data_IF_878696126686
#
_entry.id   IF_878696126686
#
_cell.length_a   1.000
_cell.length_b   1.000
_cell.length_c   1.000
_cell.angle_alpha   90.00
_cell.angle_beta   90.00
_cell.angle_gamma   90.00
#
_symmetry.space_group_name_H-M   'P 1'
#
loop_
_entity.id
_entity.type
_entity.pdbx_description
1 polymer ?
#
# COMPACT_ATOMS: atom_id res chain seq x y z
N UNK A 1 23.17 -13.05 -36.89
CA UNK A 1 22.60 -14.55 -36.34
C UNK A 1 23.87 -15.22 -36.66
N UNK A 2 24.71 -16.02 -35.95
CA UNK A 2 25.62 -16.98 -35.91
C UNK A 2 25.09 -18.36 -36.88
N UNK A 3 26.16 -18.17 -37.89
CA UNK A 3 25.92 -19.36 -38.67
C UNK A 3 26.78 -20.38 -37.95
N UNK A 4 25.96 -21.59 -37.55
CA UNK A 4 26.92 -23.11 -36.94
C UNK A 4 26.36 -24.20 -37.77
N UNK A 5 27.37 -24.96 -37.69
CA UNK A 5 26.89 -26.26 -38.33
C UNK A 5 25.76 -27.32 -37.76
N UNK A 6 24.88 -27.85 -38.36
CA UNK A 6 23.85 -28.07 -38.41
C UNK A 6 23.37 -28.72 -37.38
N UNK A 7 24.68 -29.63 -36.99
CA UNK A 7 25.01 -30.97 -35.38
C UNK A 7 25.06 -29.83 -34.06
N UNK A 8 25.53 -28.52 -34.09
CA UNK A 8 25.79 -27.76 -32.90
C UNK A 8 24.24 -27.28 -32.61
N UNK A 9 23.44 -26.88 -33.32
CA UNK A 9 21.97 -26.49 -33.16
C UNK A 9 21.33 -27.24 -33.10
N UNK A 10 21.54 -28.92 -32.89
CA UNK A 10 20.19 -30.20 -32.78
C UNK A 10 21.08 -30.28 -31.23
N UNK A 11 22.42 -30.42 -30.82
CA UNK A 11 23.14 -31.11 -29.74
C UNK A 11 23.24 -30.19 -28.70
N UNK A 12 22.95 -28.68 -28.63
CA UNK A 12 23.34 -27.77 -27.65
C UNK A 12 22.23 -27.44 -27.58
N UNK A 13 21.93 -27.29 -25.71
CA UNK A 13 20.79 -26.34 -25.28
C UNK A 13 20.57 -24.73 -25.74
N UNK A 14 19.79 -24.21 -26.15
CA UNK A 14 19.37 -23.01 -26.14
C UNK A 14 18.90 -22.35 -25.37
N UNK A 15 18.58 -21.18 -25.28
CA UNK A 15 17.78 -20.42 -23.93
C UNK A 15 16.92 -19.58 -24.98
N UNK A 16 15.58 -19.17 -24.06
CA UNK A 16 15.10 -17.59 -24.40
C UNK A 16 15.00 -16.48 -23.22
N UNK A 17 15.60 -15.42 -23.15
CA UNK A 17 15.40 -14.44 -22.21
C UNK A 17 14.10 -14.00 -22.24
N UNK A 18 13.31 -14.30 -20.98
CA UNK A 18 11.67 -13.62 -20.58
C UNK A 18 11.67 -12.21 -20.52
N UNK A 19 10.70 -11.61 -21.21
CA UNK A 19 10.59 -10.09 -21.07
C UNK A 19 10.32 -10.11 -19.69
N UNK A 20 9.56 -10.70 -18.90
CA UNK A 20 9.58 -10.72 -17.33
C UNK A 20 9.59 -11.88 -16.76
N UNK A 21 10.23 -11.54 -15.15
CA UNK A 21 10.07 -12.49 -14.74
C UNK A 21 9.35 -13.38 -14.62
N UNK A 22 9.44 -14.65 -14.46
CA UNK A 22 8.04 -15.69 -13.88
C UNK A 22 9.02 -16.51 -12.94
N UNK A 23 7.68 -16.87 -11.84
CA UNK A 23 7.54 -18.04 -10.75
C UNK A 23 7.81 -19.34 -11.30
N UNK A 24 8.60 -19.99 -11.16
CA UNK A 24 8.70 -21.73 -11.01
C UNK A 24 7.61 -21.98 -10.74
N UNK A 25 6.39 -22.92 -11.73
CA UNK A 25 5.28 -23.68 -10.89
C UNK A 25 5.66 -24.65 -9.59
N UNK A 26 6.68 -25.21 -9.82
CA UNK A 26 7.02 -26.31 -8.52
C UNK A 26 7.25 -25.19 -7.14
N UNK A 27 7.80 -24.22 -7.19
CA UNK A 27 8.13 -23.64 -6.29
C UNK A 27 6.92 -22.72 -5.71
N UNK A 28 6.33 -22.08 -6.70
CA UNK A 28 5.09 -21.23 -6.35
C UNK A 28 3.83 -21.98 -5.25
N UNK A 29 2.93 -23.57 -6.81
CA UNK A 29 1.84 -24.01 -6.71
C UNK A 29 2.30 -25.40 -5.84
N UNK A 30 3.35 -25.61 -4.99
CA UNK A 30 4.02 -26.95 -4.49
C UNK A 30 3.23 -26.60 -3.38
N UNK A 31 3.02 -27.98 -2.86
CA UNK A 31 2.34 -28.42 -1.22
C UNK A 31 3.47 -28.89 -0.57
N UNK A 32 3.78 -28.41 0.50
CA UNK A 32 4.07 -26.62 0.41
C UNK A 32 4.41 -25.63 -0.39
N UNK A 33 4.20 -24.86 -0.34
CA UNK A 33 4.69 -23.87 -1.70
C UNK A 33 6.02 -23.52 -0.62
N UNK A 34 7.63 -23.74 -1.36
CA UNK A 34 8.40 -22.70 -0.94
C UNK A 34 8.71 -21.32 -1.02
N UNK A 35 8.22 -20.96 -1.87
CA UNK A 35 8.34 -19.22 -2.12
C UNK A 35 7.20 -18.61 -1.02
N UNK A 36 6.47 -18.97 -0.96
CA UNK A 36 5.82 -19.21 0.45
C UNK A 36 6.19 -19.46 1.82
N UNK A 37 6.91 -20.24 2.30
CA UNK A 37 7.72 -20.70 3.26
C UNK A 37 8.35 -19.90 3.45
N UNK A 38 9.67 -19.09 2.71
CA UNK A 38 10.60 -18.66 2.69
C UNK A 38 10.06 -16.94 2.67
N UNK A 39 9.24 -16.05 2.54
CA UNK A 39 8.10 -14.97 2.20
C UNK A 39 7.35 -15.18 3.58
N UNK A 40 6.88 -16.15 4.13
CA UNK A 40 6.44 -16.05 5.39
C UNK A 40 4.73 -15.50 4.83
N UNK A 41 4.56 -16.12 3.15
CA UNK A 41 3.01 -16.09 2.59
C UNK A 41 2.37 -16.85 2.58
N UNK A 42 0.98 -16.67 2.90
CA UNK A 42 0.20 -17.62 2.64
C UNK A 42 -0.20 -17.88 1.39
N UNK A 43 -0.69 -19.17 0.57
CA UNK A 43 -0.34 -19.51 -1.04
C UNK A 43 -1.48 -18.44 -1.46
N UNK A 44 -2.48 -18.13 -1.15
CA UNK A 44 -3.67 -17.04 -1.69
C UNK A 44 -2.50 -15.79 -2.02
N UNK A 45 -2.04 -15.65 -0.79
CA UNK A 45 -1.29 -13.70 -0.47
C UNK A 45 -0.34 -13.82 -2.14
N UNK A 46 0.29 -15.10 -1.97
CA UNK A 46 1.42 -15.19 -3.27
C UNK A 46 0.87 -15.06 -4.56
N UNK A 47 -0.21 -15.82 -4.65
CA UNK A 47 -0.88 -16.10 -5.74
C UNK A 47 -1.99 -14.62 -6.27
N UNK A 48 -1.95 -13.74 -5.66
CA UNK A 48 -2.47 -12.24 -5.36
C UNK A 48 -1.49 -11.51 -5.84
N UNK A 49 -0.19 -12.00 -5.61
CA UNK A 49 1.23 -10.91 -6.13
C UNK A 49 1.43 -11.11 -7.40
N UNK A 50 1.59 -12.28 -7.66
CA UNK A 50 1.64 -13.05 -8.61
C UNK A 50 1.15 -12.53 -9.70
N UNK A 51 -0.06 -12.65 -9.74
CA UNK A 51 -1.45 -12.39 -10.87
C UNK A 51 -1.36 -11.56 -11.06
N UNK A 52 -1.25 -10.01 -10.19
CA UNK A 52 -1.35 -8.96 -10.31
C UNK A 52 -2.56 -8.74 -10.04
N UNK A 53 -3.44 -9.41 -8.99
CA UNK A 53 -4.56 -8.86 -7.83
C UNK A 53 -3.66 -7.63 -6.74
N UNK A 54 -2.96 -7.53 -6.18
CA UNK A 54 -2.39 -6.72 -5.01
C UNK A 54 -0.88 -6.53 -5.23
N UNK A 55 -0.47 -5.51 -4.97
CA UNK A 55 0.59 -4.94 -4.63
C UNK A 55 1.26 -5.58 -3.59
N UNK A 56 2.45 -5.47 -3.34
CA UNK A 56 3.43 -5.73 -2.36
C UNK A 56 4.53 -4.78 -2.42
N UNK A 57 4.90 -4.50 -0.56
CA UNK A 57 6.03 -3.35 -0.18
C UNK A 57 7.34 -4.21 -0.46
N UNK A 58 7.77 -3.67 -1.34
CA UNK A 58 8.82 -4.41 -1.45
C UNK A 58 10.42 -3.78 -0.88
N UNK A 59 10.12 -2.81 -0.72
CA UNK A 59 11.10 -2.08 0.19
C UNK A 59 10.75 -0.21 1.22
N UNK A 60 11.15 -0.31 2.23
CA UNK A 60 10.91 1.08 2.91
C UNK A 60 12.32 1.59 3.07
N UNK A 61 12.03 2.51 2.99
CA UNK A 61 13.37 3.86 3.45
C UNK A 61 13.19 4.41 4.94
N UNK A 62 13.75 3.77 5.96
CA UNK A 62 13.60 4.15 7.39
C UNK A 62 13.62 5.37 7.24
N UNK A 63 15.02 6.23 6.70
CA UNK A 63 15.07 7.14 6.91
C UNK A 63 14.24 8.57 6.52
N UNK A 64 13.86 8.40 4.74
CA UNK A 64 13.08 8.86 4.22
C UNK A 64 11.60 8.86 5.41
N UNK A 65 11.07 7.79 6.12
CA UNK A 65 10.21 7.40 6.85
C UNK A 65 9.99 8.36 8.01
N UNK A 66 11.17 8.45 9.12
CA UNK A 66 11.66 8.85 9.86
C UNK A 66 11.10 10.70 9.34
N UNK A 67 12.04 11.13 8.51
CA UNK A 67 12.11 12.31 8.23
C UNK A 67 10.85 12.90 7.59
N UNK A 68 9.70 11.92 7.15
CA UNK A 68 8.83 12.47 7.19
C UNK A 68 7.53 12.64 8.09
N UNK A 69 7.74 11.61 9.20
CA UNK A 69 7.54 12.37 10.60
C UNK A 69 7.64 13.29 11.03
N UNK A 70 9.01 13.73 11.06
CA UNK A 70 9.37 15.05 11.30
C UNK A 70 8.71 16.32 10.63
N UNK A 71 8.45 16.05 9.61
CA UNK A 71 7.62 17.08 9.23
C UNK A 71 6.51 17.47 9.23
N UNK A 72 5.98 15.72 9.40
CA UNK A 72 4.08 16.32 9.98
C UNK A 72 3.81 16.54 11.42
N UNK A 73 5.21 16.35 11.84
CA UNK A 73 5.13 16.71 13.59
C UNK A 73 5.38 17.93 13.47
N UNK A 74 6.47 18.67 12.68
CA UNK A 74 6.68 20.22 12.22
C UNK A 74 5.46 20.92 12.10
N UNK A 75 4.42 19.97 11.09
CA UNK A 75 3.17 21.08 10.64
C UNK A 75 2.17 20.97 11.32
N UNK A 76 2.34 19.63 12.30
CA UNK A 76 0.93 19.65 13.12
C UNK A 76 1.54 20.97 14.10
N UNK A 77 2.83 21.44 14.60
CA UNK A 77 3.23 21.94 15.63
C UNK A 77 2.73 23.58 14.73
N UNK A 78 3.39 24.15 14.16
CA UNK A 78 3.21 24.92 13.38
C UNK A 78 1.61 26.06 13.35
N UNK A 79 1.03 24.44 12.46
CA UNK A 79 -0.64 24.88 12.68
C UNK A 79 -1.53 25.21 14.03
N UNK A 80 -1.29 24.61 14.81
CA UNK A 80 -1.15 24.42 16.23
C UNK A 80 -0.87 26.28 16.40
N UNK A 81 0.25 26.68 16.31
CA UNK A 81 0.90 27.97 16.74
C UNK A 81 0.41 29.12 15.96
N UNK A 82 -0.03 28.90 14.90
CA UNK A 82 -0.58 29.83 13.83
C UNK A 82 -1.99 29.92 14.47
N UNK A 83 -2.79 29.01 14.87
CA UNK A 83 -4.39 29.07 15.37
C UNK A 83 -4.24 29.87 16.67
N UNK A 84 -3.39 29.67 17.44
CA UNK A 84 -2.97 30.66 18.93
C UNK A 84 -2.90 31.95 18.87
N UNK A 85 -2.02 32.27 17.28
CA UNK A 85 -1.47 33.72 16.86
C UNK A 85 -3.00 34.28 16.87
N UNK A 86 -3.57 34.03 15.63
CA UNK A 86 -4.74 33.69 14.84
C UNK A 86 -6.17 34.27 15.99
N UNK A 87 -6.39 33.49 17.15
CA UNK A 87 -6.75 33.79 18.23
C UNK A 87 -6.07 35.03 19.09
N UNK A 88 -5.34 34.98 19.42
CA UNK A 88 -4.98 36.34 19.96
C UNK A 88 -5.04 37.28 19.50
N UNK A 89 -4.61 37.39 17.69
CA UNK A 89 -4.92 38.86 16.78
C UNK A 89 -5.93 39.35 17.37
N UNK A 90 -7.19 38.32 17.24
CA UNK A 90 -8.35 38.23 16.94
C UNK A 90 -8.83 39.18 18.11
N UNK A 91 -8.86 38.92 19.96
CA UNK A 91 -8.95 39.09 21.14
C UNK A 91 -8.30 40.42 20.99
N UNK A 92 -7.08 41.16 20.26
CA UNK A 92 -6.24 41.96 20.51
C UNK A 92 -6.41 42.90 19.95
N UNK A 93 -7.47 42.98 18.67
CA UNK A 93 -8.12 43.58 17.44
C UNK A 93 -9.40 44.19 17.93
N UNK A 94 -10.16 43.33 18.85
CA UNK A 94 -11.18 43.18 19.26
C UNK A 94 -12.19 42.75 17.78
N UNK A 95 -11.72 42.29 16.71
CA UNK A 95 -12.19 41.94 15.84
C UNK A 95 -12.72 40.17 15.92
N UNK A 96 -13.37 39.88 17.28
CA UNK A 96 -13.94 38.43 17.24
C UNK A 96 -14.98 38.33 16.63
N UNK A 97 -16.09 38.97 16.05
CA UNK A 97 -17.78 38.43 15.29
C UNK A 97 -16.74 38.23 14.31
N UNK A 98 -16.18 38.86 13.37
CA UNK A 98 -15.89 38.74 11.58
C UNK A 98 -14.83 37.70 11.58
N UNK A 99 -13.81 37.62 12.44
CA UNK A 99 -12.93 36.60 12.38
C UNK A 99 -14.35 35.29 13.14
N UNK A 100 -14.55 34.86 13.76
CA UNK A 100 -15.81 34.13 14.12
C UNK A 100 -16.22 33.66 12.54
N UNK A 101 -17.39 34.26 12.08
CA UNK A 101 -18.06 33.98 11.28
C UNK A 101 -17.37 33.77 9.81
N UNK A 102 -15.97 34.44 9.49
CA UNK A 102 -14.94 33.83 8.59
C UNK A 102 -14.62 31.85 9.22
N UNK A 103 -14.10 31.63 9.96
CA UNK A 103 -13.76 30.55 10.71
C UNK A 103 -14.98 29.44 10.43
N UNK A 104 -16.18 29.84 11.02
CA UNK A 104 -17.32 29.20 10.76
C UNK A 104 -17.82 28.79 9.26
N UNK A 105 -17.48 29.71 7.85
CA UNK A 105 -17.88 29.92 7.20
C UNK A 105 -16.98 28.46 6.26
N UNK A 106 -15.67 29.10 7.10
CA UNK A 106 -14.38 28.30 6.35
C UNK A 106 -14.48 27.01 6.36
N UNK A 107 -14.89 26.39 7.91
CA UNK A 107 -15.54 25.26 8.42
C UNK A 107 -16.33 24.31 7.52
N UNK A 108 -17.70 25.13 7.50
CA UNK A 108 -18.15 24.74 6.77
C UNK A 108 -18.35 24.43 5.26
N UNK A 109 -17.68 24.93 4.39
CA UNK A 109 -17.14 24.71 3.05
C UNK A 109 -16.46 24.13 3.10
N UNK A 110 -15.36 23.67 4.00
CA UNK A 110 -14.36 22.23 3.86
C UNK A 110 -15.64 20.96 4.47
N UNK A 111 -16.12 21.18 4.81
CA UNK A 111 -17.25 20.17 5.26
C UNK A 111 -18.09 19.45 3.97
N UNK A 112 -18.58 20.82 3.55
CA UNK A 112 -18.83 20.53 2.28
C UNK A 112 -18.40 20.22 1.16
N UNK A 113 -17.14 20.50 1.26
CA UNK A 113 -16.29 19.81 -0.16
C UNK A 113 -16.02 18.10 0.37
N UNK A 114 -15.72 17.97 1.78
CA UNK A 114 -15.35 16.58 2.28
C UNK A 114 -16.88 15.62 2.18
N UNK A 115 -17.77 16.06 2.13
CA UNK A 115 -18.83 15.32 1.86
C UNK A 115 -19.35 15.31 0.12
N UNK A 116 -18.59 16.12 -0.28
CA UNK A 116 -18.43 16.15 -1.92
C UNK A 116 -17.71 14.89 -2.08
N UNK A 117 -16.55 15.18 -1.95
CA UNK A 117 -15.55 14.01 -2.29
C UNK A 117 -15.87 12.84 -1.46
N UNK A 118 -16.44 12.64 -0.39
CA UNK A 118 -17.17 10.99 -0.18
C UNK A 118 -17.96 10.72 -0.70
N UNK A 119 -19.35 11.27 -1.54
CA UNK A 119 -20.16 10.78 -2.43
C UNK A 119 -19.39 10.35 -3.67
N UNK A 120 -18.53 11.18 -4.00
CA UNK A 120 -17.64 10.99 -5.43
C UNK A 120 -17.20 9.63 -5.12
N UNK A 121 -16.43 9.21 -4.21
CA UNK A 121 -15.70 8.00 -4.20
C UNK A 121 -16.59 7.14 -4.13
N UNK A 122 -17.74 6.95 -3.53
CA UNK A 122 -18.86 6.13 -3.11
C UNK A 122 -19.78 5.70 -4.53
N UNK A 123 -19.48 6.53 -5.45
CA UNK A 123 -19.71 6.33 -6.64
C UNK A 123 -19.19 6.00 -7.83
N UNK A 124 -17.74 5.63 -7.39
CA UNK A 124 -16.60 5.21 -8.44
C UNK A 124 -16.78 3.57 -7.62
N UNK A 125 -17.27 3.25 -6.56
CA UNK A 125 -17.37 2.26 -6.16
C UNK A 125 -18.18 1.15 -6.71
N UNK A 126 -19.49 1.63 -7.24
CA UNK A 126 -20.74 1.33 -8.08
C UNK A 126 -20.70 1.31 -9.77
N UNK A 127 -21.66 0.14 -9.75
CA UNK A 127 -21.84 0.26 -11.64
C UNK A 127 -22.64 1.08 -12.15
N UNK A 128 -22.06 1.99 -12.71
CA UNK A 128 -22.38 3.38 -13.28
C UNK A 128 -24.44 3.57 -13.22
N UNK A 129 -25.15 3.75 -12.12
CA UNK A 129 -26.26 4.46 -12.66
C UNK A 129 -26.16 5.98 -12.78
N UNK A 130 -26.31 6.63 -13.74
CA UNK A 130 -26.55 8.15 -13.71
C UNK A 130 -27.55 8.34 -12.45
N UNK A 131 -27.22 9.39 -11.70
CA UNK A 131 -27.99 10.30 -10.91
C UNK A 131 -28.64 10.75 -11.88
N UNK A 132 -30.56 10.58 -11.43
CA UNK A 132 -31.27 11.61 -12.03
C UNK A 132 -31.23 13.46 -11.57
N UNK A 133 -31.70 13.37 -12.96
CA UNK A 133 -31.88 15.44 -12.36
C UNK A 133 -32.59 15.63 -11.23
N UNK A 134 -33.57 14.82 -10.65
CA UNK A 134 -34.14 15.12 -9.12
C UNK A 134 -33.26 14.76 -7.92
N UNK A 135 -32.37 14.30 -8.02
CA UNK A 135 -31.50 13.68 -7.10
C UNK A 135 -30.68 14.78 -6.91
N UNK A 136 -29.85 15.28 -7.99
CA UNK A 136 -28.61 16.68 -7.99
C UNK A 136 -29.59 17.81 -7.44
N UNK A 137 -30.80 17.89 -8.13
CA UNK A 137 -31.47 18.97 -6.99
C UNK A 137 -31.94 19.02 -5.60
N UNK A 138 -32.34 17.76 -5.76
CA UNK A 138 -32.65 17.86 -3.99
C UNK A 138 -31.37 18.03 -3.07
N UNK A 139 -30.07 17.41 -3.32
CA UNK A 139 -28.84 17.52 -2.92
C UNK A 139 -28.28 19.09 -2.93
N UNK A 140 -28.46 19.67 -3.74
CA UNK A 140 -28.80 21.57 -4.08
C UNK A 140 -29.48 22.04 -3.12
N UNK A 141 -30.76 21.28 -3.00
CA UNK A 141 -31.51 22.26 -1.97
C UNK A 141 -31.26 22.12 -0.66
N UNK A 142 -30.99 20.90 -0.03
CA UNK A 142 -30.49 20.58 1.02
C UNK A 142 -29.11 21.01 1.14
N UNK A 143 -28.43 21.69 0.66
CA UNK A 143 -27.01 22.75 1.07
C UNK A 143 -27.75 23.97 0.88
N UNK A 144 -28.79 24.23 -0.13
CA UNK A 144 -29.22 25.54 0.49
C UNK A 144 -29.88 25.91 1.73
N UNK A 145 -30.43 25.31 2.10
CA UNK A 145 -31.11 25.04 3.34
C UNK A 145 -30.25 25.26 4.67
N UNK A 146 -29.23 23.97 4.74
CA UNK A 146 -28.40 24.39 5.16
C UNK A 146 -27.26 25.29 5.49
N UNK A 147 -26.84 26.28 4.59
CA UNK A 147 -26.45 27.43 4.11
C UNK A 147 -26.84 28.49 4.85
N UNK A 148 -28.29 28.73 4.94
CA UNK A 148 -29.18 29.47 5.26
C UNK A 148 -29.42 29.17 6.49
N UNK A 149 -29.38 28.30 6.90
CA UNK A 149 -29.27 27.77 8.69
C UNK A 149 -28.47 28.23 9.13
N UNK A 150 -27.32 28.16 9.02
CA UNK A 150 -25.57 28.75 9.66
C UNK A 150 -25.22 30.06 9.45
N UNK A 151 -26.38 30.88 8.55
CA UNK A 151 -25.92 32.39 8.54
C UNK A 151 -26.69 32.47 9.41
N UNK A 152 -28.00 32.44 9.98
CA UNK A 152 -28.74 32.71 11.06
C UNK A 152 -28.01 32.25 12.29
N UNK A 153 -27.16 31.06 12.62
CA UNK A 153 -26.65 30.63 13.50
C UNK A 153 -25.32 31.80 13.77
N UNK A 154 -24.30 32.28 13.01
CA UNK A 154 -23.39 33.18 12.64
C UNK A 154 -23.90 34.23 12.84
N UNK A 155 -25.08 35.03 13.05
CA UNK A 155 -25.70 36.14 13.14
C UNK A 155 -26.19 36.21 14.58
N UNK A 156 -26.15 34.86 15.48
CA UNK A 156 -26.90 34.82 16.65
C UNK A 156 -25.76 35.30 17.49
N UNK A 157 -24.06 34.99 17.58
CA UNK A 157 -23.07 35.17 18.58
C UNK A 157 -22.62 36.33 18.33
N UNK A 158 -23.08 37.53 19.36
CA UNK A 158 -22.44 38.40 19.89
C UNK A 158 -21.41 38.74 21.22
N UNK A 159 -20.76 39.83 20.84
CA UNK A 159 -19.83 39.72 22.21
C UNK A 159 -19.29 38.89 23.04
N UNK A 160 -19.41 38.35 24.36
CA UNK A 160 -18.89 37.70 24.89
C UNK A 160 -19.16 36.22 24.82
N UNK A 161 -20.33 35.67 23.99
CA UNK A 161 -20.45 34.99 23.42
C UNK A 161 -19.67 34.03 22.35
N UNK A 162 -19.27 35.33 21.50
CA UNK A 162 -19.31 34.76 19.97
C UNK A 162 -17.51 34.80 20.49
N UNK A 163 -16.99 35.24 21.28
CA UNK A 163 -15.32 35.01 22.33
C UNK A 163 -15.33 33.21 22.72
N UNK A 164 -16.37 33.01 23.35
CA UNK A 164 -16.40 31.57 24.01
C UNK A 164 -16.77 30.47 22.82
N UNK A 165 -17.19 30.37 21.65
CA UNK A 165 -17.74 30.17 20.41
C UNK A 165 -16.44 30.36 19.36
N UNK A 166 -15.36 31.00 19.13
CA UNK A 166 -14.39 31.38 18.61
C UNK A 166 -13.32 30.58 19.42
N UNK A 167 -13.16 30.41 20.74
CA UNK A 167 -12.39 29.63 21.16
C UNK A 167 -12.47 28.19 21.09
N UNK A 168 -13.95 27.96 21.65
CA UNK A 168 -14.09 26.18 21.08
C UNK A 168 -14.09 25.84 19.78
N UNK A 169 -14.29 26.67 18.87
CA UNK A 169 -14.05 26.64 17.39
C UNK A 169 -12.02 25.88 17.09
N UNK A 170 -11.58 26.97 17.90
CA UNK A 170 -10.10 26.83 17.81
C UNK A 170 -9.86 25.45 17.85
N UNK A 171 -10.32 24.96 19.61
CA UNK A 171 -9.82 24.03 20.03
C UNK A 171 -10.48 22.96 19.12
N UNK A 172 -11.65 22.72 18.66
CA UNK A 172 -12.26 22.17 17.65
C UNK A 172 -10.91 21.51 16.77
N UNK A 173 -10.35 23.03 15.53
CA UNK A 173 -9.81 22.86 14.74
C UNK A 173 -8.31 22.19 15.03
N UNK A 174 -7.64 22.92 16.11
CA UNK A 174 -6.57 21.83 16.81
C UNK A 174 -6.61 20.44 16.80
N UNK A 175 -7.77 20.11 17.59
CA UNK A 175 -7.70 18.63 17.76
C UNK A 175 -7.68 17.90 16.36
N UNK A 176 -8.69 18.36 15.57
CA UNK A 176 -8.93 17.68 14.03
C UNK A 176 -7.53 17.88 13.30
N UNK A 177 -6.93 18.58 13.52
CA UNK A 177 -5.11 18.73 12.81
C UNK A 177 -4.30 17.69 13.52
N UNK A 178 -4.77 17.44 15.04
CA UNK A 178 -3.90 16.58 15.77
C UNK A 178 -4.40 15.31 15.63
N UNK A 179 -5.63 14.99 15.14
CA UNK A 179 -6.16 13.69 14.29
C UNK A 179 -5.47 13.29 13.46
N UNK A 180 -5.40 14.29 12.32
CA UNK A 180 -5.49 13.89 11.04
C UNK A 180 -3.97 13.52 10.87
N UNK A 181 -3.11 14.55 11.72
CA UNK A 181 -1.51 14.04 11.70
C UNK A 181 -1.32 12.68 12.19
N UNK A 182 -1.83 12.31 13.29
CA UNK A 182 -1.81 11.07 14.18
C UNK A 182 -1.97 9.95 12.84
N UNK A 183 -3.17 10.09 12.64
CA UNK A 183 -3.51 9.34 10.97
C UNK A 183 -2.65 8.67 10.11
N UNK A 184 -2.08 10.21 10.19
CA UNK A 184 -0.83 10.01 8.87
C UNK A 184 0.28 9.06 9.29
N UNK A 185 0.66 9.29 10.65
CA UNK A 185 2.22 9.10 11.01
C UNK A 185 1.94 7.44 10.93
N UNK A 186 0.47 7.43 12.17
CA UNK A 186 0.10 5.47 12.37
C UNK A 186 0.18 5.45 10.56
N UNK A 187 -0.41 5.57 9.66
CA UNK A 187 0.25 5.43 8.35
C UNK A 187 1.39 4.77 7.96
N UNK A 188 1.79 5.58 7.99
CA UNK A 188 3.64 5.48 7.87
C UNK A 188 4.24 4.58 8.58
N UNK A 189 3.96 4.33 9.86
CA UNK A 189 4.45 3.36 11.15
C UNK A 189 3.48 2.02 10.28
N UNK A 190 2.61 1.61 10.15
CA UNK A 190 2.09 0.36 9.83
C UNK A 190 2.74 0.24 8.48
N UNK A 191 3.31 0.66 7.62
CA UNK A 191 4.18 0.05 6.02
C UNK A 191 5.16 -0.79 6.61
N UNK A 192 5.14 -1.95 6.29
CA UNK A 192 6.07 -2.73 6.51
C UNK A 192 6.53 -3.58 5.27
N UNK A 193 7.66 -3.45 5.04
CA UNK A 193 8.11 -4.63 3.69
C UNK A 193 7.24 -5.98 3.47
N UNK A 194 6.58 -6.73 2.97
CA UNK A 194 5.87 -7.65 2.64
C UNK A 194 4.46 -6.95 2.81
N UNK A 195 4.15 -5.80 3.20
CA UNK A 195 2.36 -6.11 3.25
C UNK A 195 2.12 -5.68 2.00
N UNK A 196 0.87 -6.55 1.74
CA UNK A 196 -0.46 -6.29 0.92
C UNK A 196 -1.14 -5.64 0.59
N UNK A 197 -1.25 -4.55 -0.01
CA UNK A 197 -1.88 -3.19 -0.73
C UNK A 197 -2.94 -3.47 -1.26
N UNK A 198 -4.13 -3.12 -1.62
CA UNK A 198 -5.11 -3.28 -2.70
C UNK A 198 -4.92 -1.94 -3.38
N UNK A 199 -5.02 -1.79 -4.71
CA UNK A 199 -5.11 -0.87 -6.03
C UNK A 199 -5.15 0.72 -5.45
N UNK A 200 -6.23 0.67 -4.58
CA UNK A 200 -6.92 2.10 -4.12
C UNK A 200 -6.12 2.13 -2.59
N UNK A 201 -5.63 1.46 -1.79
CA UNK A 201 -4.92 1.90 -0.76
C UNK A 201 -3.11 2.13 -1.11
N UNK A 202 -2.82 1.18 -2.41
CA UNK A 202 -1.73 1.88 -2.77
C UNK A 202 -1.80 3.00 -3.62
N UNK A 203 -2.60 3.72 -3.78
CA UNK A 203 -2.75 5.03 -4.63
C UNK A 203 -2.71 5.65 -3.54
N UNK A 204 -3.26 5.59 -2.81
CA UNK A 204 -3.45 6.78 -1.44
C UNK A 204 -2.40 6.74 -0.49
N UNK A 205 -1.09 6.01 -0.44
CA UNK A 205 -0.02 6.21 0.25
C UNK A 205 0.89 5.84 -0.52
N UNK A 206 0.62 6.20 -1.87
CA UNK A 206 2.14 6.62 -2.92
C UNK A 206 1.77 8.28 -3.08
N UNK A 207 0.73 8.63 -3.05
CA UNK A 207 0.36 9.85 -3.79
C UNK A 207 0.57 10.89 -2.43
N UNK A 208 0.12 10.38 -0.81
CA UNK A 208 1.32 11.16 0.34
C UNK A 208 2.44 10.92 0.40
N UNK A 209 2.84 9.57 0.51
CA UNK A 209 4.19 9.22 1.31
C UNK A 209 5.14 8.19 -0.09
N UNK A 210 4.76 8.47 -0.95
CA UNK A 210 5.22 7.38 -2.35
C UNK A 210 7.13 7.48 -2.18
N UNK A 211 7.52 8.42 -1.75
CA UNK A 211 8.96 8.43 -1.94
C UNK A 211 9.67 7.53 -0.69
N UNK A 212 8.50 7.51 0.56
CA UNK A 212 9.24 6.18 1.71
C UNK A 212 9.29 4.99 1.48
N UNK A 213 8.01 4.51 0.61
CA UNK A 213 8.38 3.24 0.18
C UNK A 213 8.35 2.74 -1.59
N UNK A 214 8.39 1.55 -1.56
CA UNK A 214 8.19 1.29 -2.99
C UNK A 214 7.23 -0.33 -2.57
N UNK A 215 6.67 -0.49 -3.98
CA UNK A 215 5.51 -1.64 -3.68
C UNK A 215 5.14 -1.87 -5.59
N UNK A 216 5.46 -2.76 -5.70
CA UNK A 216 5.01 -3.48 -7.09
C UNK A 216 4.32 -4.51 -6.96
N UNK A 217 3.97 -5.49 -8.52
CA UNK A 217 3.23 -6.85 -8.44
C UNK A 217 4.04 -7.55 -9.45
N UNK A 218 3.52 -8.94 -9.19
CA UNK A 218 4.24 -9.87 -10.13
C UNK A 218 5.35 -10.60 -9.55
N UNK A 219 5.95 -11.85 -10.37
CA UNK A 219 7.29 -12.24 -9.86
C UNK A 219 8.56 -11.25 -10.20
N UNK A 220 8.47 -10.30 -10.51
CA UNK A 220 9.35 -9.28 -10.42
C UNK A 220 9.69 -8.87 -8.82
N UNK A 221 8.64 -8.23 -8.13
CA UNK A 221 8.35 -8.08 -6.92
C UNK A 221 9.00 -8.82 -5.46
N UNK A 222 8.52 -9.95 -6.64
CA UNK A 222 9.28 -11.38 -5.15
C UNK A 222 10.36 -11.80 -6.27
N UNK A 223 11.15 -11.55 -6.85
CA UNK A 223 12.34 -11.71 -7.51
C UNK A 223 13.37 -9.97 -6.34
N UNK A 224 12.56 -8.92 -6.13
CA UNK A 224 13.81 -8.08 -6.01
C UNK A 224 13.55 -8.22 -4.42
N UNK A 225 12.59 -9.14 -3.37
CA UNK A 225 12.37 -9.31 -2.12
C UNK A 225 13.34 -10.52 -1.79
N UNK A 226 13.27 -11.19 -2.74
CA UNK A 226 14.52 -12.67 -2.81
C UNK A 226 15.46 -12.43 -2.36
N UNK A 227 16.37 -11.22 -3.64
CA UNK A 227 16.99 -10.57 -3.67
C UNK A 227 18.30 -10.26 -2.49
N UNK A 228 16.59 -9.01 -1.79
CA UNK A 228 17.01 -8.48 -0.62
C UNK A 228 16.58 -9.11 0.52
N UNK A 229 16.53 -10.76 0.62
CA UNK A 229 16.72 -11.37 1.82
C UNK A 229 17.58 -11.94 2.30
N UNK A 230 18.57 -11.63 3.45
CA UNK A 230 19.11 -12.48 3.66
C UNK A 230 18.82 -13.87 5.01
N UNK A 231 19.23 -15.24 3.62
CA UNK A 231 18.77 -16.38 4.76
C UNK A 231 19.13 -16.73 5.82
N UNK A 232 20.55 -16.02 6.30
CA UNK A 232 21.54 -16.14 7.78
C UNK A 232 20.55 -15.68 9.07
N UNK A 233 20.03 -14.34 8.68
CA UNK A 233 19.08 -13.23 9.43
C UNK A 233 17.70 -13.87 9.74
N UNK A 234 16.80 -14.27 8.32
CA UNK A 234 16.06 -15.30 8.94
C UNK A 234 16.19 -16.79 9.59
N UNK A 235 17.06 -17.19 9.23
CA UNK A 235 17.36 -18.80 10.08
C UNK A 235 17.68 -18.16 11.60
N UNK A 236 18.58 -16.80 11.87
CA UNK A 236 18.43 -16.69 13.30
C UNK A 236 17.02 -16.28 13.79
N UNK A 237 16.02 -15.69 13.51
CA UNK A 237 14.68 -15.63 13.80
C UNK A 237 14.12 -16.23 13.95
N UNK A 238 14.45 -17.56 12.67
CA UNK A 238 13.40 -18.39 12.88
C UNK A 238 13.82 -19.60 14.23
N UNK A 239 15.07 -19.95 14.39
CA UNK A 239 15.55 -20.62 15.37
C UNK A 239 14.74 -19.73 16.54
N UNK A 240 14.95 -18.56 17.17
CA UNK A 240 14.44 -17.38 18.35
C UNK A 240 12.62 -18.24 18.42
N UNK A 241 12.26 -17.86 17.04
CA UNK A 241 10.63 -18.16 17.07
C UNK A 241 10.19 -19.77 17.75
N UNK A 242 11.66 -20.52 16.86
CA UNK A 242 11.33 -22.12 17.45
C UNK A 242 11.54 -22.44 19.07
N UNK A 243 12.37 -21.67 19.62
CA UNK A 243 13.12 -22.17 21.14
C UNK A 243 11.49 -21.10 21.92
N UNK A 244 10.77 -20.11 21.71
CA UNK A 244 9.72 -18.63 22.23
C UNK A 244 8.58 -19.18 22.05
N UNK A 245 8.28 -19.92 20.79
CA UNK A 245 7.10 -20.04 20.55
C UNK A 245 6.52 -21.68 20.68
N UNK A 246 4.91 -22.17 20.86
CA UNK A 246 4.75 -23.18 21.56
C UNK A 246 3.31 -23.68 20.33
N UNK A 247 3.06 -24.65 19.61
CA UNK A 247 1.78 -25.20 19.48
C UNK A 247 1.93 -25.04 17.70
N UNK A 248 1.03 -24.43 17.39
CA UNK A 248 0.69 -24.34 15.30
C UNK A 248 2.51 -23.23 15.35
N UNK A 249 2.33 -21.96 15.65
CA UNK A 249 3.25 -21.11 15.73
C UNK A 249 4.89 -21.76 15.37
N UNK A 250 5.04 -22.55 16.23
CA UNK A 250 6.71 -23.59 16.49
C UNK A 250 6.61 -24.69 15.29
N UNK A 251 5.23 -25.04 15.05
CA UNK A 251 5.26 -25.84 13.61
C UNK A 251 5.53 -25.31 12.55
N UNK A 252 4.92 -24.26 12.27
CA UNK A 252 5.07 -23.24 10.97
C UNK A 252 6.42 -22.83 11.09
N UNK A 253 7.18 -22.16 12.01
CA UNK A 253 8.93 -21.78 12.05
C UNK A 253 9.64 -23.05 11.94
N UNK A 254 9.23 -24.49 11.66
CA UNK A 254 10.43 -25.32 11.61
C UNK A 254 10.05 -25.82 10.80
N UNK A 255 8.85 -25.51 9.67
CA UNK A 255 8.59 -26.28 8.25
C UNK A 255 9.39 -24.98 7.59
N UNK A 256 9.67 -23.61 7.82
CA UNK A 256 10.12 -22.37 7.54
C UNK A 256 11.66 -22.73 7.48
N UNK A 257 12.17 -23.13 8.40
CA UNK A 257 13.38 -23.43 8.74
C UNK A 257 14.52 -24.61 8.45
N UNK A 258 13.39 -25.18 7.93
CA UNK A 258 14.05 -26.53 7.11
C UNK A 258 14.01 -26.21 5.42
N UNK A 259 13.17 -25.76 5.08
CA UNK A 259 13.43 -24.99 3.70
C UNK A 259 14.88 -24.18 3.40
N UNK A 260 14.88 -22.90 4.36
CA UNK A 260 16.20 -21.81 4.27
C UNK A 260 17.41 -22.72 4.74
N UNK A 261 17.18 -23.91 5.87
CA UNK A 261 18.91 -24.60 5.90
C UNK A 261 19.07 -25.50 4.49
N UNK A 262 17.85 -25.89 3.92
CA UNK A 262 18.41 -26.14 2.73
C UNK A 262 18.81 -25.26 1.62
N UNK A 263 18.40 -24.73 1.92
CA UNK A 263 18.87 -23.21 0.03
C UNK A 263 20.58 -23.03 1.24
N UNK A 264 20.76 -22.97 2.24
CA UNK A 264 21.98 -22.28 2.67
C UNK A 264 23.06 -23.77 2.51
N UNK A 265 22.50 -24.63 2.75
CA UNK A 265 23.12 -26.19 2.99
C UNK A 265 23.70 -26.19 1.33
N UNK A 266 22.58 -25.98 0.43
CA UNK A 266 23.06 -26.43 -0.85
C UNK A 266 24.10 -25.07 -1.69
N UNK A 267 23.63 -23.65 -0.86
CA UNK A 267 24.87 -23.08 -2.02
C UNK A 267 23.63 -22.67 -2.66
N UNK A 268 22.11 -23.01 -2.97
CA UNK A 268 21.67 -22.37 -3.94
C UNK A 268 20.81 -20.91 -3.80
N UNK A 269 20.79 -20.48 -4.32
CA UNK A 269 20.33 -18.58 -4.17
C UNK A 269 18.63 -18.93 -4.16
N UNK A 270 17.90 -18.20 -3.05
CA UNK A 270 16.39 -18.02 -2.90
C UNK A 270 15.55 -17.60 -4.20
N UNK A 271 16.51 -16.77 -5.00
CA UNK A 271 15.95 -15.90 -6.01
C UNK A 271 15.88 -16.76 -7.35
N UNK A 272 16.22 -17.56 -7.45
CA UNK A 272 16.93 -18.60 -8.27
C UNK A 272 15.04 -19.60 -8.63
N UNK A 273 14.17 -19.44 -7.73
CA UNK A 273 13.33 -19.85 -8.14
C UNK A 273 12.07 -19.05 -8.66
N UNK A 274 12.81 -17.33 -8.90
CA UNK A 274 12.12 -16.86 -10.13
C UNK A 274 13.03 -16.99 -11.32
N UNK A 275 12.39 -16.85 -12.60
CA UNK A 275 13.05 -17.57 -13.66
C UNK A 275 13.05 -16.25 -14.57
N UNK A 276 14.11 -15.38 -14.83
CA UNK A 276 14.47 -14.65 -16.03
C UNK A 276 15.13 -15.20 -17.48
N UNK A 277 15.41 -16.60 -17.43
CA UNK A 277 15.94 -16.93 -18.59
C UNK A 277 15.06 -18.50 -18.78
N UNK A 278 14.42 -18.87 -19.56
CA UNK A 278 14.10 -20.11 -19.93
C UNK A 278 15.32 -21.19 -20.57
N UNK A 279 15.72 -22.06 -19.65
CA UNK A 279 16.51 -23.63 -20.96
C UNK A 279 15.68 -23.64 -22.10
N UNK A 280 16.08 -24.18 -23.29
CA UNK A 280 15.50 -25.01 -24.57
C UNK A 280 16.01 -26.37 -24.53
N UNK A 281 15.28 -27.49 -24.58
CA UNK A 281 16.55 -28.48 -24.85
C UNK A 281 16.38 -28.62 -26.32
N UNK A 282 18.05 -29.48 -26.90
CA UNK A 282 17.96 -29.69 -28.28
C UNK A 282 16.98 -30.74 -28.48
N UNK A 283 16.69 -30.64 -29.95
CA UNK A 283 15.96 -31.69 -30.36
C UNK A 283 16.34 -33.13 -30.44
N UNK A 284 17.49 -33.56 -30.41
CA UNK A 284 17.84 -34.87 -29.95
C UNK A 284 17.30 -35.26 -28.44
N UNK A 285 16.95 -34.46 -27.94
CA UNK A 285 16.72 -34.35 -26.33
C UNK A 285 15.45 -34.66 -26.13
N UNK A 286 14.56 -34.10 -27.35
CA UNK A 286 13.10 -33.95 -27.03
C UNK A 286 12.26 -35.77 -26.94
N UNK A 287 11.23 -36.10 -26.10
CA UNK A 287 10.84 -36.88 -26.25
C UNK A 287 9.97 -36.79 -27.55
N UNK A 288 9.82 -38.25 -27.48
CA UNK A 288 8.82 -38.86 -28.96
C UNK A 288 7.81 -39.07 -28.27
N UNK A 289 6.24 -38.54 -28.99
CA UNK A 289 4.99 -38.09 -28.48
C UNK A 289 4.59 -38.61 -30.04
N UNK A 290 3.92 -39.85 -29.08
CA UNK A 290 2.63 -40.32 -30.16
C UNK A 290 1.23 -39.46 -30.39
N UNK A 291 1.11 -39.29 -31.44
CA UNK A 291 -0.08 -38.41 -32.08
C UNK A 291 -1.09 -39.28 -32.13
N UNK A 292 -2.52 -38.91 -32.38
CA UNK A 292 -3.65 -39.44 -32.93
C UNK A 292 -3.61 -40.42 -34.28
N UNK A 293 -3.38 -41.58 -34.70
CA UNK A 293 -3.60 -42.35 -35.85
C UNK A 293 -2.34 -42.90 -35.58
N UNK A 294 -1.00 -43.35 -34.39
CA UNK A 294 -0.24 -44.34 -34.33
C UNK A 294 1.53 -43.12 -34.92
N UNK A 295 1.56 -41.95 -35.29
CA UNK A 295 2.61 -41.33 -35.96
C UNK A 295 2.99 -40.06 -34.74
N UNK A 296 4.76 -40.68 -34.48
CA UNK A 296 5.49 -39.97 -33.62
C UNK A 296 5.43 -38.31 -34.24
N UNK A 297 5.73 -37.74 -33.68
CA UNK A 297 6.22 -36.16 -33.36
C UNK A 297 7.52 -35.98 -32.69
#
# INVERSE_FOLDING_TARGET
VEVARSKVRRERMGHVKLAAPVAHIWFSKGTPSRLGLILDLSPRNLERILYFSQYVVTSVDDMARQNAIEQLEAYRDAEITRFDEDLKDAVSEKNVEPVLASTMQAMFDAKLEADRIATELAELDKPKKKLTKAQTAKAEKEALELAESQSLEIESYKGEGALTKLTDLTEEQKEAVKVDVQNKIDDLEAIRVMDLLTEARFRELRDKFGHVFRASMGAESVLEILENTDLDSVRIELLDQVRNTSGQRRKKAIKRLRVVEAFRKSGNKSEWMILTVLPVLPPELHPMVQLDGGRFA
#
